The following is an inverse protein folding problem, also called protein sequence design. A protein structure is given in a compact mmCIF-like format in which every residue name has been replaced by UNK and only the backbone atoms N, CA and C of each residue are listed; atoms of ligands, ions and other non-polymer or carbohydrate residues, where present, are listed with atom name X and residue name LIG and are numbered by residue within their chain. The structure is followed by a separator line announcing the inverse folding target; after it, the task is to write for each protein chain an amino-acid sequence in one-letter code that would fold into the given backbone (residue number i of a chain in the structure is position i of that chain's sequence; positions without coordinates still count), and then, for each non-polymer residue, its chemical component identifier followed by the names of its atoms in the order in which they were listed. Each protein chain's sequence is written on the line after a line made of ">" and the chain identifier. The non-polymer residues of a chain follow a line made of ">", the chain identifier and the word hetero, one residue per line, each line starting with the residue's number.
data_IF_762104509955
#
_entry.id   IF_762104509955
#
_cell.length_a   1.000
_cell.length_b   1.000
_cell.length_c   1.000
_cell.angle_alpha   90.00
_cell.angle_beta   90.00
_cell.angle_gamma   90.00
#
_symmetry.space_group_name_H-M   'P 1'
#
loop_
_entity.id
_entity.type
_entity.pdbx_description
1 polymer ?
#
# COMPACT_ATOMS: atom_id res chain seq x y z
N UNK A 1 -28.01 10.67 -3.87
CA UNK A 1 -27.52 9.32 -3.83
C UNK A 1 -28.37 8.77 -4.46
N UNK A 2 -28.49 6.96 -4.89
CA UNK A 2 -29.63 6.51 -4.93
C UNK A 2 -29.53 5.16 -4.32
N UNK A 3 -30.66 4.60 -3.42
CA UNK A 3 -31.19 3.99 -2.42
C UNK A 3 -30.20 3.08 -2.58
N UNK A 4 -30.06 1.97 -3.40
CA UNK A 4 -29.03 1.27 -3.74
C UNK A 4 -27.77 1.21 -3.12
N UNK A 5 -27.15 2.22 -3.57
CA UNK A 5 -26.03 2.74 -2.44
C UNK A 5 -25.99 3.03 -1.69
N UNK A 6 -26.91 3.29 -0.93
CA UNK A 6 -27.17 3.62 0.56
C UNK A 6 -27.35 2.14 1.33
N UNK A 7 -27.88 1.48 0.54
CA UNK A 7 -28.37 0.43 1.38
C UNK A 7 -27.56 -0.69 1.84
N UNK A 8 -26.14 -0.45 0.63
CA UNK A 8 -25.28 -1.48 0.68
C UNK A 8 -24.13 -0.92 1.78
N UNK A 9 -24.09 0.21 2.32
CA UNK A 9 -23.69 0.95 3.18
C UNK A 9 -24.74 1.00 4.69
N UNK A 10 -25.73 0.47 4.79
CA UNK A 10 -26.11 0.44 6.26
C UNK A 10 -26.08 0.00 7.38
N UNK A 11 -25.50 -1.44 6.39
CA UNK A 11 -25.16 -2.33 7.55
C UNK A 11 -23.70 -1.69 8.70
N UNK A 12 -23.28 -1.63 7.63
CA UNK A 12 -21.57 -0.73 8.50
C UNK A 12 -21.60 0.53 8.77
N UNK A 13 -22.84 1.55 8.69
CA UNK A 13 -22.84 2.53 9.21
C UNK A 13 -24.38 2.20 10.35
N UNK A 14 -24.51 0.80 10.60
CA UNK A 14 -25.46 0.86 11.84
C UNK A 14 -24.65 -0.04 12.95
N UNK A 15 -23.58 -0.62 12.67
CA UNK A 15 -22.28 -1.50 13.34
C UNK A 15 -20.91 -0.54 13.66
N UNK A 16 -21.45 0.81 12.89
CA UNK A 16 -20.75 1.74 13.79
C UNK A 16 -18.80 1.86 13.01
N UNK A 17 -18.68 0.72 11.81
CA UNK A 17 -17.72 0.75 10.88
C UNK A 17 -17.54 1.65 10.17
N UNK A 18 -18.16 2.34 9.68
CA UNK A 18 -18.14 3.55 8.58
C UNK A 18 -18.49 4.87 9.00
N UNK A 19 -17.51 5.75 8.46
CA UNK A 19 -17.89 7.33 8.52
C UNK A 19 -19.04 7.43 7.29
N UNK A 20 -20.29 8.22 7.95
CA UNK A 20 -21.28 8.63 7.39
C UNK A 20 -20.76 9.37 6.34
N UNK A 21 -20.76 8.99 4.61
CA UNK A 21 -20.52 9.77 3.96
C UNK A 21 -21.28 11.41 3.69
N UNK A 22 -21.10 12.22 2.74
CA UNK A 22 -21.64 12.97 3.02
C UNK A 22 -23.13 13.38 2.00
N UNK A 23 -23.85 13.42 2.81
CA UNK A 23 -25.76 13.49 1.67
C UNK A 23 -26.09 12.33 2.63
N UNK A 24 -25.72 11.32 2.80
CA UNK A 24 -26.29 10.31 3.70
C UNK A 24 -27.52 10.74 4.86
N UNK A 25 -27.20 11.36 5.39
CA UNK A 25 -27.99 12.32 6.20
C UNK A 25 -29.21 12.49 5.80
N UNK A 26 -29.29 13.34 4.79
CA UNK A 26 -30.07 14.47 3.75
C UNK A 26 -30.99 13.26 3.32
N UNK A 27 -30.31 12.33 2.81
CA UNK A 27 -31.16 11.10 2.40
C UNK A 27 -32.15 10.24 3.28
N UNK A 28 -31.40 9.82 4.45
CA UNK A 28 -32.39 9.14 5.26
C UNK A 28 -33.22 9.99 5.92
N UNK A 29 -33.38 11.42 6.03
CA UNK A 29 -34.51 12.12 5.98
C UNK A 29 -35.20 12.33 5.11
N UNK A 30 -35.00 12.11 3.80
CA UNK A 30 -35.80 12.10 2.62
C UNK A 30 -36.72 10.74 2.37
N UNK A 31 -36.25 10.06 2.79
CA UNK A 31 -36.61 8.39 2.23
C UNK A 31 -36.60 7.39 3.61
N UNK A 32 -37.95 7.31 3.97
CA UNK A 32 -38.48 6.30 4.86
C UNK A 32 -37.72 4.67 4.99
N UNK A 33 -38.10 4.03 4.12
CA UNK A 33 -37.73 2.97 3.64
C UNK A 33 -36.20 2.35 3.80
N UNK A 34 -34.82 3.77 3.85
CA UNK A 34 -34.06 3.63 4.11
C UNK A 34 -33.63 4.03 5.47
N UNK A 35 -34.24 4.78 6.26
CA UNK A 35 -34.31 4.89 7.46
C UNK A 35 -35.00 3.91 8.05
N UNK A 36 -35.71 3.52 7.80
CA UNK A 36 -36.85 2.10 8.52
C UNK A 36 -35.58 1.13 8.58
N UNK A 37 -34.61 0.99 7.43
CA UNK A 37 -33.81 -0.37 7.65
C UNK A 37 -32.77 -0.06 7.99
N UNK A 38 -32.16 1.07 8.21
CA UNK A 38 -31.26 1.74 9.26
C UNK A 38 -31.75 1.20 11.07
N UNK A 39 -32.82 1.57 11.32
CA UNK A 39 -33.36 1.38 12.69
C UNK A 39 -33.37 -0.39 12.52
N UNK A 40 -33.55 -0.91 12.13
CA UNK A 40 -34.13 -2.31 12.14
C UNK A 40 -32.51 -3.15 12.30
N UNK A 41 -31.42 -2.66 11.45
CA UNK A 41 -29.87 -3.12 11.88
C UNK A 41 -29.28 -2.16 12.79
N UNK A 42 -30.06 -1.61 13.24
CA UNK A 42 -29.48 -0.76 15.03
C UNK A 42 -30.12 -1.54 16.08
N UNK A 43 -31.30 -1.83 15.93
CA UNK A 43 -31.83 -3.15 17.03
C UNK A 43 -31.22 -4.45 16.45
N UNK A 44 -30.98 -5.24 15.47
CA UNK A 44 -30.05 -6.05 15.64
C UNK A 44 -28.75 -6.35 16.07
N UNK A 45 -28.30 -5.21 16.15
CA UNK A 45 -26.97 -4.96 16.40
C UNK A 45 -26.87 -4.67 17.92
N UNK A 46 -27.38 -3.82 19.09
CA UNK A 46 -28.43 -3.33 20.02
C UNK A 46 -28.25 -5.34 20.60
N UNK A 47 -29.08 -6.25 19.86
CA UNK A 47 -29.43 -7.01 20.38
C UNK A 47 -27.82 -8.07 20.54
N UNK A 48 -26.87 -7.86 19.43
CA UNK A 48 -25.12 -8.25 19.34
C UNK A 48 -24.20 -7.73 20.85
N UNK A 49 -24.85 -6.69 20.90
CA UNK A 49 -24.48 -5.94 22.34
C UNK A 49 -24.60 -6.38 23.47
N UNK A 50 -25.59 -7.25 24.01
CA UNK A 50 -25.87 -7.72 24.96
C UNK A 50 -25.49 -9.18 24.97
N UNK A 51 -24.68 -9.66 24.01
CA UNK A 51 -24.12 -10.88 24.02
C UNK A 51 -22.97 -10.41 25.28
N UNK A 52 -22.85 -11.13 26.52
CA UNK A 52 -21.86 -11.05 26.97
C UNK A 52 -20.30 -12.16 27.17
N UNK A 53 -19.25 -11.42 26.30
CA UNK A 53 -18.41 -12.44 25.74
C UNK A 53 -17.83 -12.93 27.00
N UNK A 54 -17.46 -14.24 26.49
CA UNK A 54 -17.37 -15.73 27.11
C UNK A 54 -15.19 -14.89 28.26
N UNK A 55 -15.22 -15.65 28.91
CA UNK A 55 -13.39 -15.35 29.15
C UNK A 55 -12.42 -15.73 28.51
N UNK A 56 -11.72 -14.96 28.13
CA UNK A 56 -10.79 -15.20 27.20
C UNK A 56 -9.81 -16.74 28.35
N UNK A 57 -9.17 -17.50 27.40
CA UNK A 57 -8.50 -18.53 27.90
C UNK A 57 -7.44 -18.05 28.69
N UNK A 58 -6.74 -18.60 29.37
CA UNK A 58 -5.77 -18.54 30.68
C UNK A 58 -4.29 -18.08 30.13
N UNK A 59 -4.17 -18.52 28.69
CA UNK A 59 -3.38 -18.82 27.58
C UNK A 59 -3.27 -17.48 26.59
N UNK A 60 -4.25 -17.64 26.19
CA UNK A 60 -4.20 -15.95 25.28
C UNK A 60 -3.88 -15.03 25.48
N UNK A 61 -3.64 -14.21 26.25
CA UNK A 61 -3.03 -13.08 26.85
C UNK A 61 -1.09 -13.25 26.30
N UNK A 62 -0.98 -14.06 27.01
CA UNK A 62 0.68 -14.70 26.53
C UNK A 62 0.78 -15.01 25.03
N UNK A 63 -0.20 -15.86 24.71
CA UNK A 63 0.20 -15.96 23.08
C UNK A 63 0.19 -14.94 22.46
N UNK A 64 -0.80 -13.85 22.39
CA UNK A 64 -1.39 -12.61 21.91
C UNK A 64 -0.33 -11.71 21.82
N UNK A 65 0.78 -11.50 23.25
CA UNK A 65 1.83 -10.75 23.65
C UNK A 65 3.21 -11.32 22.65
N UNK A 66 3.40 -12.60 22.79
CA UNK A 66 4.10 -13.38 22.35
C UNK A 66 4.30 -13.03 20.92
N UNK A 67 2.75 -12.78 20.36
CA UNK A 67 2.96 -12.99 18.44
C UNK A 67 2.98 -11.16 18.47
N UNK A 68 2.16 -10.28 19.29
CA UNK A 68 3.04 -8.88 18.92
C UNK A 68 4.21 -8.49 19.01
N UNK A 69 5.01 -9.06 19.93
CA UNK A 69 6.43 -8.98 20.14
C UNK A 69 7.29 -9.63 18.43
N UNK A 70 6.70 -10.43 18.15
CA UNK A 70 6.95 -11.01 17.14
C UNK A 70 7.19 -10.34 15.40
N UNK A 71 5.84 -9.56 15.53
CA UNK A 71 5.36 -9.24 14.56
C UNK A 71 6.14 -7.74 15.01
N UNK A 72 6.11 -6.76 15.92
CA UNK A 72 6.88 -5.68 16.28
C UNK A 72 8.28 -6.01 16.01
N UNK A 73 9.24 -6.93 15.97
CA UNK A 73 10.50 -7.18 15.83
C UNK A 73 10.96 -7.52 14.26
N UNK A 74 9.51 -8.42 14.16
CA UNK A 74 9.47 -8.28 12.24
C UNK A 74 9.26 -6.67 11.71
N UNK A 75 8.74 -5.99 12.33
CA UNK A 75 8.96 -4.56 11.38
C UNK A 75 10.27 -4.57 10.96
N UNK A 76 10.18 -3.95 9.54
CA UNK A 76 11.27 -3.46 8.74
C UNK A 76 11.84 -2.64 9.56
N UNK A 77 13.27 -2.82 10.11
CA UNK A 77 14.02 -2.06 10.48
C UNK A 77 14.30 -0.60 9.52
N UNK A 78 13.58 0.14 10.10
CA UNK A 78 13.50 1.39 9.23
C UNK A 78 14.76 2.12 8.53
N UNK A 79 14.79 2.05 7.77
CA UNK A 79 16.09 2.48 6.25
C UNK A 79 17.09 2.82 7.65
N UNK A 80 16.02 4.07 8.14
CA UNK A 80 17.07 5.49 8.70
C UNK A 80 17.45 4.86 10.15
N UNK A 81 17.00 4.11 10.60
CA UNK A 81 17.22 3.63 11.95
C UNK A 81 18.91 3.70 12.26
N UNK A 82 19.44 3.40 11.25
CA UNK A 82 21.35 3.87 11.34
C UNK A 82 21.76 5.03 12.01
N UNK A 83 21.47 6.54 10.99
CA UNK A 83 21.40 7.30 11.70
C UNK A 83 20.66 8.46 13.19
N UNK A 84 19.70 7.66 13.36
CA UNK A 84 19.59 7.27 15.03
C UNK A 84 20.90 6.87 16.14
N UNK A 85 21.65 6.23 15.45
CA UNK A 85 22.99 5.97 16.48
C UNK A 85 23.43 7.59 16.39
N UNK A 86 24.08 7.53 18.17
CA UNK A 86 24.43 8.30 18.88
C UNK A 86 26.01 9.01 18.03
N UNK A 87 26.02 7.15 17.96
CA UNK A 87 27.99 7.72 16.58
C UNK A 87 27.68 8.44 15.63
N UNK A 88 26.57 8.56 14.52
CA UNK A 88 26.70 9.33 13.41
C UNK A 88 26.65 10.28 13.56
N UNK A 89 25.81 10.73 14.81
CA UNK A 89 25.69 12.58 15.11
C UNK A 89 27.33 12.92 15.85
N UNK A 90 28.13 12.08 15.88
CA UNK A 90 29.69 12.77 16.86
C UNK A 90 30.20 12.72 15.44
N UNK A 91 30.03 11.81 14.28
CA UNK A 91 31.03 11.27 13.42
C UNK A 91 31.14 13.20 12.20
N UNK A 92 29.20 12.96 12.37
CA UNK A 92 28.67 14.09 11.42
C UNK A 92 29.33 15.60 12.00
N UNK A 93 29.82 15.73 13.02
CA UNK A 93 30.08 17.05 14.00
C UNK A 93 31.61 17.37 13.96
N UNK A 94 32.22 16.29 14.00
CA UNK A 94 33.44 16.25 13.89
C UNK A 94 33.85 16.22 12.22
N UNK A 95 33.07 16.02 11.31
CA UNK A 95 33.36 16.50 9.95
C UNK A 95 33.07 18.07 9.12
N UNK A 96 32.03 18.29 10.27
CA UNK A 96 31.87 19.55 9.87
C UNK A 96 32.70 20.72 10.64
N UNK A 97 33.58 20.31 11.91
CA UNK A 97 33.91 21.47 12.53
C UNK A 97 35.48 20.68 11.49
N UNK A 98 35.88 19.75 11.08
CA UNK A 98 37.31 19.69 10.26
C UNK A 98 36.79 20.28 8.93
N UNK A 99 35.66 19.94 8.53
CA UNK A 99 35.56 20.76 6.67
C UNK A 99 35.57 22.25 7.23
N UNK A 100 34.99 22.82 8.25
CA UNK A 100 34.76 24.08 8.51
C UNK A 100 36.19 24.43 8.25
N UNK A 101 37.40 24.09 9.98
CA UNK A 101 38.12 24.54 9.63
C UNK A 101 39.01 24.32 8.52
N UNK A 102 39.39 23.32 7.37
CA UNK A 102 39.57 23.57 6.32
C UNK A 102 39.24 24.15 5.22
N UNK A 103 37.74 24.90 5.17
CA UNK A 103 37.32 25.95 4.52
C UNK A 103 37.74 27.18 4.93
N UNK A 104 38.05 27.63 6.42
CA UNK A 104 38.73 28.88 6.72
C UNK A 104 39.84 29.52 6.10
N UNK A 105 40.98 27.88 6.08
CA UNK A 105 42.59 27.60 5.68
C UNK A 105 42.41 27.55 3.77
N UNK A 106 41.52 27.28 4.03
CA UNK A 106 41.76 27.12 2.41
C UNK A 106 41.02 28.90 1.34
N UNK A 107 40.28 29.59 2.19
CA UNK A 107 40.06 30.72 1.81
C UNK A 107 40.65 32.06 2.27
N UNK A 108 41.76 31.78 3.41
CA UNK A 108 42.75 32.52 3.15
C UNK A 108 43.88 32.35 2.42
N UNK A 109 43.79 31.36 1.39
CA UNK A 109 44.98 30.66 0.69
C UNK A 109 44.25 30.90 -1.17
N UNK A 110 43.54 31.30 -1.32
CA UNK A 110 42.90 31.65 -2.74
C UNK A 110 43.68 32.91 -3.60
N UNK A 111 44.97 32.29 -4.26
CA UNK A 111 45.26 32.09 -6.08
C UNK A 111 44.44 31.00 -6.36
N UNK A 112 43.60 31.91 -7.82
CA UNK A 112 42.46 30.98 -7.94
C UNK A 112 43.47 30.90 -9.53
N UNK A 113 42.48 30.25 -11.23
CA UNK A 113 41.79 28.71 -10.71
C UNK A 113 42.98 28.06 -12.10
N UNK A 114 42.66 26.88 -12.08
CA UNK A 114 42.50 26.27 -13.79
C UNK A 114 41.86 24.90 -13.82
N UNK A 115 41.40 24.10 -14.48
CA UNK A 115 40.13 24.03 -15.95
C UNK A 115 39.54 23.33 -15.86
N UNK A 116 38.30 23.31 -16.53
CA UNK A 116 37.24 21.96 -16.96
C UNK A 116 38.12 20.98 -17.59
N UNK A 117 37.48 19.78 -17.37
CA UNK A 117 37.84 18.84 -17.73
C UNK A 117 35.75 17.93 -18.12
N UNK A 118 35.23 18.79 -18.43
CA UNK A 118 34.29 17.94 -19.05
C UNK A 118 34.27 16.30 -20.01
N UNK A 119 33.85 15.52 -19.29
CA UNK A 119 34.22 13.95 -19.66
C UNK A 119 32.66 13.73 -19.76
N UNK A 120 31.87 13.50 -20.26
CA UNK A 120 30.73 12.51 -20.67
C UNK A 120 31.19 10.88 -21.18
N UNK A 121 30.91 10.26 -20.00
CA UNK A 121 30.54 8.86 -20.70
C UNK A 121 29.05 8.44 -19.41
N UNK A 122 28.67 7.93 -20.60
CA UNK A 122 26.91 7.17 -19.92
C UNK A 122 27.90 5.80 -19.78
N UNK A 123 27.22 4.94 -18.35
CA UNK A 123 27.22 3.99 -18.08
C UNK A 123 25.88 3.35 -18.00
N UNK A 124 24.94 2.38 -19.19
CA UNK A 124 24.47 1.66 -18.89
C UNK A 124 25.35 0.58 -17.82
N UNK A 125 24.95 0.44 -17.18
CA UNK A 125 25.24 -0.40 -15.86
C UNK A 125 24.05 -1.53 -15.88
N UNK A 126 23.93 -3.08 -15.12
CA UNK A 126 23.62 -4.02 -15.48
C UNK A 126 22.16 -4.55 -14.49
N UNK A 127 20.87 -4.80 -14.81
CA UNK A 127 20.11 -5.07 -13.90
C UNK A 127 20.37 -6.22 -12.73
N UNK A 128 21.04 -6.12 -11.49
CA UNK A 128 21.47 -6.67 -11.09
C UNK A 128 19.84 -7.17 -10.10
N UNK A 129 19.28 -8.08 -10.05
CA UNK A 129 18.34 -8.75 -9.37
C UNK A 129 18.11 -8.08 -7.95
N UNK A 130 17.39 -7.91 -6.89
CA UNK A 130 16.90 -7.70 -5.71
C UNK A 130 16.88 -6.05 -5.05
N UNK A 131 16.50 -5.12 -5.99
CA UNK A 131 16.30 -4.36 -5.65
C UNK A 131 15.13 -3.80 -5.70
N UNK A 132 14.03 -3.33 -5.17
CA UNK A 132 12.61 -2.28 -5.38
C UNK A 132 12.85 -1.94 -6.75
N UNK A 133 13.34 -1.24 -7.05
CA UNK A 133 13.33 -0.57 -8.40
C UNK A 133 13.26 -1.14 -9.83
N UNK A 134 14.55 -2.28 -9.61
CA UNK A 134 14.90 -3.04 -10.45
C UNK A 134 13.64 -4.43 -10.52
N UNK A 135 13.15 -4.77 -9.35
CA UNK A 135 11.66 -5.97 -9.58
C UNK A 135 10.83 -5.78 -9.95
N UNK A 136 10.18 -4.17 -9.80
CA UNK A 136 9.47 -3.42 -10.60
C UNK A 136 9.28 -3.19 -11.68
N UNK A 137 10.51 -3.07 -12.18
CA UNK A 137 11.07 -2.69 -13.47
C UNK A 137 10.69 -4.23 -14.75
N UNK A 138 10.95 -5.23 -13.59
CA UNK A 138 11.06 -6.79 -14.23
C UNK A 138 9.22 -7.14 -14.43
N UNK A 139 9.00 -6.69 -13.34
CA UNK A 139 7.08 -6.89 -13.21
C UNK A 139 6.94 -6.00 -14.12
N UNK A 140 6.50 -5.03 -14.82
CA UNK A 140 6.67 -4.00 -16.07
C UNK A 140 6.67 -4.65 -17.02
N UNK A 141 7.74 -5.03 -17.34
CA UNK A 141 8.13 -5.63 -18.75
C UNK A 141 7.40 -6.69 -18.93
N UNK A 142 6.86 -7.92 -17.60
CA UNK A 142 6.53 -9.19 -17.79
C UNK A 142 4.66 -8.18 -18.25
N UNK A 143 4.24 -7.62 -17.73
CA UNK A 143 2.85 -6.94 -18.26
C UNK A 143 2.65 -6.61 -19.25
N UNK A 144 3.90 -5.90 -20.53
CA UNK A 144 3.86 -4.99 -21.28
C UNK A 144 3.99 -6.57 -22.33
N UNK A 145 3.90 -7.59 -21.87
CA UNK A 145 4.59 -9.05 -22.90
C UNK A 145 3.06 -9.55 -22.70
N UNK A 146 2.57 -9.56 -21.73
CA UNK A 146 1.42 -10.63 -21.30
C UNK A 146 0.28 -9.56 -22.17
N UNK A 147 -0.21 -7.83 -22.15
CA UNK A 147 -1.03 -7.40 -22.65
C UNK A 147 -0.66 -7.24 -24.32
N UNK A 148 0.44 -7.34 -24.37
CA UNK A 148 0.87 -7.80 -26.12
C UNK A 148 -0.04 -9.30 -26.71
N UNK A 149 -0.10 -9.93 -26.26
CA UNK A 149 -0.68 -11.65 -26.40
C UNK A 149 -1.92 -11.44 -26.04
N UNK A 150 -2.83 -10.83 -25.11
CA UNK A 150 -4.01 -10.75 -24.81
C UNK A 150 -4.96 -10.12 -25.96
N UNK A 151 -4.74 -9.29 -26.71
CA UNK A 151 -5.24 -8.48 -28.03
C UNK A 151 -5.08 -9.18 -29.35
N UNK A 152 -4.28 -10.04 -29.79
CA UNK A 152 -4.78 -11.21 -30.87
C UNK A 152 -4.60 -12.47 -30.59
N UNK A 153 -4.20 -12.92 -29.74
CA UNK A 153 -4.57 -13.96 -29.28
C UNK A 153 -5.90 -14.81 -28.54
N UNK A 154 -6.50 -13.81 -28.26
CA UNK A 154 -7.69 -14.47 -27.35
C UNK A 154 -9.01 -13.77 -28.33
N UNK A 155 -8.83 -13.44 -29.39
CA UNK A 155 -9.53 -13.26 -30.93
C UNK A 155 -9.49 -14.65 -31.70
N UNK A 156 -8.29 -15.06 -31.72
CA UNK A 156 -8.15 -16.34 -32.31
C UNK A 156 -8.85 -17.56 -31.33
N UNK A 157 -8.94 -17.17 -30.11
CA UNK A 157 -8.78 -18.76 -29.53
C UNK A 157 -10.41 -18.41 -29.35
N UNK A 158 -11.17 -17.06 -28.91
CA UNK A 158 -12.70 -17.57 -29.22
C UNK A 158 -13.02 -17.90 -30.61
N UNK A 159 -12.52 -17.68 -31.82
CA UNK A 159 -13.00 -18.33 -33.20
C UNK A 159 -12.82 -19.44 -33.25
N UNK A 160 -11.73 -20.22 -32.53
CA UNK A 160 -11.41 -21.70 -32.58
C UNK A 160 -12.63 -22.78 -31.76
N UNK A 161 -13.24 -22.14 -30.75
CA UNK A 161 -14.68 -22.53 -29.76
C UNK A 161 -15.78 -22.78 -30.13
N UNK A 162 -16.12 -21.78 -31.66
CA UNK A 162 -16.86 -21.36 -31.77
C UNK A 162 -17.47 -22.46 -32.84
N UNK A 163 -16.56 -23.45 -33.66
CA UNK A 163 -16.46 -24.22 -34.60
C UNK A 163 -17.23 -25.54 -33.86
N UNK A 164 -17.44 -25.85 -32.93
CA UNK A 164 -17.37 -27.02 -32.27
C UNK A 164 -18.60 -27.10 -31.63
N UNK A 165 -19.81 -26.21 -31.35
CA UNK A 165 -20.89 -26.29 -30.86
C UNK A 165 -22.16 -26.77 -31.79
N UNK A 166 -21.72 -27.11 -32.65
CA UNK A 166 -23.03 -27.61 -34.19
C UNK A 166 -23.06 -28.93 -34.25
N UNK A 167 -22.64 -30.05 -33.42
CA UNK A 167 -22.62 -31.59 -33.72
C UNK A 167 -24.07 -31.73 -32.84
N UNK A 168 -25.62 -31.11 -33.75
CA UNK A 168 -26.41 -31.63 -33.76
C UNK A 168 -26.86 -33.50 -32.85
N UNK A 169 -27.63 -33.22 -32.07
CA UNK A 169 -28.30 -33.90 -31.77
C UNK A 169 -29.61 -34.70 -32.53
N UNK A 170 -29.69 -35.71 -32.74
CA UNK A 170 -30.85 -36.65 -34.02
C UNK A 170 -30.62 -37.91 -33.90
N UNK A 171 -31.26 -38.81 -33.78
CA UNK A 171 -32.90 -38.57 -33.16
C UNK A 171 -32.95 -39.53 -32.11
#
# INVERSE_FOLDING_TARGET
>A
MKCTEINELLPDLAAGLASAPPGISDHLHICNECAGKLEEFRKTMALLDEWQAPEPSPYFDTRLHARLREEAARQPRSFFAWMRRPAFAVSLAVALVAGVSLFEVRKIGHGHPTQVAETSQGTSQPVQPGTAVSDLQVLDKNQDLLADSDSDTASDLLDDLQVQQDVTANP
#
